data_IF_936274518685
#
_entry.id   IF_936274518685
#
_cell.length_a   1.000
_cell.length_b   1.000
_cell.length_c   1.000
_cell.angle_alpha   90.00
_cell.angle_beta   90.00
_cell.angle_gamma   90.00
#
_symmetry.space_group_name_H-M   'P 1'
#
loop_
_entity.id
_entity.type
_entity.pdbx_description
1 polymer ?
#
# COMPACT_ATOMS: atom_id res chain seq x y z
N UNK A 1 -19.25 30.47 9.04
CA UNK A 1 -18.56 29.00 8.79
C UNK A 1 -17.94 28.10 10.03
N UNK A 2 -18.22 27.32 10.70
CA UNK A 2 -17.03 26.14 11.56
C UNK A 2 -16.03 25.85 11.15
N UNK A 3 -14.74 26.43 12.28
CA UNK A 3 -13.48 26.37 11.91
C UNK A 3 -13.37 25.13 11.04
N UNK A 4 -13.90 24.29 11.56
CA UNK A 4 -13.83 22.02 11.26
C UNK A 4 -13.78 22.23 9.89
N UNK A 5 -15.31 23.26 8.59
CA UNK A 5 -15.45 23.05 7.70
C UNK A 5 -14.50 23.61 6.87
N UNK A 6 -13.08 24.79 7.65
CA UNK A 6 -12.53 25.11 6.97
C UNK A 6 -11.33 24.42 6.89
N UNK A 7 -11.10 23.72 7.81
CA UNK A 7 -9.59 23.03 8.02
C UNK A 7 -9.63 21.55 7.30
N UNK A 8 -11.03 20.74 7.02
CA UNK A 8 -11.08 19.52 6.77
C UNK A 8 -12.64 19.64 5.50
N UNK A 9 -12.51 20.59 5.00
CA UNK A 9 -13.14 20.80 3.75
C UNK A 9 -14.81 19.92 4.51
N UNK A 10 -15.44 19.94 2.96
CA UNK A 10 -16.98 19.32 3.14
C UNK A 10 -16.86 17.81 3.41
N UNK A 11 -18.05 17.71 3.84
CA UNK A 11 -17.75 16.09 3.88
C UNK A 11 -18.26 15.33 2.70
N UNK A 12 -17.33 14.65 1.82
CA UNK A 12 -17.81 13.84 0.49
C UNK A 12 -18.73 13.12 1.08
N UNK A 13 -20.19 13.39 -0.01
CA UNK A 13 -21.66 12.39 0.02
C UNK A 13 -20.82 10.85 -0.15
N UNK A 14 -21.45 9.70 0.44
CA UNK A 14 -20.95 8.61 -0.13
C UNK A 14 -21.39 7.67 -0.98
N UNK A 15 -22.92 9.23 -1.66
CA UNK A 15 -23.13 8.60 -3.21
C UNK A 15 -22.51 9.01 -3.91
N UNK A 16 -21.67 10.03 -4.03
CA UNK A 16 -21.13 10.42 -5.24
C UNK A 16 -19.49 9.91 -5.58
N UNK A 17 -18.90 9.49 -4.54
CA UNK A 17 -17.84 8.31 -4.66
C UNK A 17 -18.12 7.15 -5.52
N UNK A 18 -19.10 6.49 -5.40
CA UNK A 18 -19.66 5.21 -6.07
C UNK A 18 -19.73 4.90 -7.57
N UNK A 19 -20.24 6.16 -7.79
CA UNK A 19 -20.75 6.22 -9.69
C UNK A 19 -19.35 6.47 -10.44
N UNK A 20 -18.05 7.35 -9.78
CA UNK A 20 -16.48 7.42 -10.63
C UNK A 20 -15.70 6.15 -10.45
N UNK A 21 -16.47 5.69 -11.79
CA UNK A 21 -15.24 4.66 -12.88
C UNK A 21 -13.90 5.48 -12.89
N UNK A 22 -12.82 5.06 -12.73
CA UNK A 22 -11.76 5.63 -13.08
C UNK A 22 -11.27 5.15 -14.78
N UNK A 23 -11.32 6.16 -15.17
CA UNK A 23 -10.84 5.60 -16.67
C UNK A 23 -9.11 4.79 -16.46
N UNK A 24 -9.01 3.84 -17.51
CA UNK A 24 -8.00 2.79 -17.13
C UNK A 24 -6.45 3.34 -17.11
N UNK A 25 -6.47 4.26 -17.94
CA UNK A 25 -5.17 5.14 -17.89
C UNK A 25 -4.91 6.07 -16.81
N UNK A 26 -5.53 6.15 -15.77
CA UNK A 26 -5.56 6.64 -14.68
C UNK A 26 -5.76 5.97 -13.49
N UNK A 27 -6.14 5.30 -13.70
CA UNK A 27 -6.42 3.87 -12.83
C UNK A 27 -4.95 3.37 -12.75
N UNK A 28 -4.18 2.90 -13.74
CA UNK A 28 -3.16 2.43 -13.53
C UNK A 28 -2.02 2.63 -12.89
N UNK A 29 -1.72 3.76 -13.05
CA UNK A 29 -0.30 4.64 -12.12
C UNK A 29 -0.92 4.85 -10.92
N UNK A 30 -2.39 4.97 -10.54
CA UNK A 30 -2.91 5.26 -9.06
C UNK A 30 -3.31 4.26 -8.37
N UNK A 31 -3.72 2.95 -8.94
CA UNK A 31 -3.59 1.40 -8.05
C UNK A 31 -1.91 0.49 -8.45
N UNK A 32 -1.27 1.20 -9.06
CA UNK A 32 0.08 0.47 -9.13
C UNK A 32 1.18 1.21 -8.70
N UNK A 33 0.75 2.33 -7.92
CA UNK A 33 1.90 2.88 -7.19
C UNK A 33 1.77 2.51 -5.77
N UNK A 34 1.01 1.51 -5.47
CA UNK A 34 1.40 0.28 -4.28
C UNK A 34 2.71 -0.98 -4.48
N UNK A 35 2.48 -1.31 -5.79
CA UNK A 35 3.60 -2.26 -6.11
C UNK A 35 4.69 -1.16 -6.55
N UNK A 36 4.96 -0.09 -6.91
CA UNK A 36 6.04 0.56 -7.18
C UNK A 36 6.85 1.08 -6.10
N UNK A 37 5.82 1.17 -4.99
CA UNK A 37 6.64 1.62 -3.46
C UNK A 37 7.41 0.86 -2.82
N UNK A 38 6.33 -0.37 -3.10
CA UNK A 38 7.09 -1.67 -2.78
C UNK A 38 8.80 -2.24 -3.18
N UNK A 39 8.80 -1.84 -4.35
CA UNK A 39 10.08 -1.94 -4.85
C UNK A 39 11.47 -0.97 -4.43
N UNK A 40 10.53 0.08 -4.03
CA UNK A 40 12.28 0.90 -3.59
C UNK A 40 12.54 0.63 -1.80
N UNK A 41 11.85 -0.05 -0.97
CA UNK A 41 12.03 -0.48 -0.10
C UNK A 41 12.41 -1.87 0.26
N UNK A 42 11.64 -3.21 -0.70
CA UNK A 42 11.79 -4.22 -0.20
C UNK A 42 13.34 -4.97 -0.97
N UNK A 43 14.04 -3.83 -1.60
CA UNK A 43 15.06 -5.01 -2.36
C UNK A 43 16.53 -4.58 -1.10
N UNK A 44 16.15 -3.15 -0.78
CA UNK A 44 17.36 -3.10 0.54
C UNK A 44 16.90 -3.74 1.77
N UNK A 45 15.74 -3.93 2.08
CA UNK A 45 15.70 -5.05 3.23
C UNK A 45 15.63 -6.05 2.95
N UNK A 46 15.72 -6.39 2.01
CA UNK A 46 15.88 -7.76 1.24
C UNK A 46 17.50 -8.09 1.49
N UNK A 47 17.97 -7.36 1.14
CA UNK A 47 19.69 -7.55 0.99
C UNK A 47 20.15 -7.11 2.33
N UNK A 48 19.84 -6.08 3.07
CA UNK A 48 20.00 -6.32 4.50
C UNK A 48 20.07 -7.75 5.09
N UNK A 49 18.93 -8.36 4.93
CA UNK A 49 18.82 -9.37 5.79
C UNK A 49 19.62 -10.50 5.60
N UNK A 50 20.28 -10.71 3.96
CA UNK A 50 21.18 -11.59 3.44
C UNK A 50 22.78 -11.14 3.72
N UNK A 51 22.59 -10.31 4.44
CA UNK A 51 24.04 -9.15 4.19
C UNK A 51 23.98 -10.17 5.94
N UNK A 52 23.18 -10.00 6.73
CA UNK A 52 23.55 -10.55 8.46
C UNK A 52 23.52 -12.37 8.24
N UNK A 53 23.40 -12.69 7.12
CA UNK A 53 23.75 -14.32 6.40
C UNK A 53 25.03 -14.00 5.96
N UNK A 54 25.90 -13.41 5.90
CA UNK A 54 27.04 -13.55 5.57
C UNK A 54 27.51 -13.08 4.02
N UNK A 55 28.71 -12.73 3.60
CA UNK A 55 28.34 -12.25 2.23
C UNK A 55 28.28 -13.21 1.08
N UNK A 56 28.67 -14.66 1.34
CA UNK A 56 28.26 -15.97 0.85
C UNK A 56 26.52 -15.99 0.75
N UNK A 57 25.74 -15.29 1.22
CA UNK A 57 24.27 -15.50 1.41
C UNK A 57 23.56 -14.05 0.24
N UNK A 58 24.73 -13.36 -0.33
CA UNK A 58 24.09 -12.41 -1.05
C UNK A 58 24.25 -12.91 -2.69
N UNK A 59 25.11 -14.32 -2.93
CA UNK A 59 24.56 -15.02 -3.91
C UNK A 59 22.86 -15.26 -4.24
N UNK A 60 22.04 -15.37 -2.88
CA UNK A 60 20.90 -15.85 -3.17
C UNK A 60 20.12 -15.02 -3.58
N UNK A 61 20.25 -13.96 -3.73
CA UNK A 61 19.65 -12.74 -4.10
C UNK A 61 19.05 -13.24 -5.42
N UNK A 62 19.50 -13.50 -6.46
CA UNK A 62 19.23 -13.61 -7.80
C UNK A 62 17.86 -14.65 -7.97
N UNK A 63 17.90 -15.83 -7.10
CA UNK A 63 17.56 -17.19 -7.42
C UNK A 63 16.14 -16.60 -6.43
N UNK A 64 16.11 -15.86 -5.13
CA UNK A 64 15.37 -15.36 -4.43
C UNK A 64 14.38 -14.61 -5.05
N UNK A 65 14.96 -13.56 -6.14
CA UNK A 65 13.94 -12.70 -7.22
C UNK A 65 13.09 -13.82 -7.88
N UNK A 66 14.09 -14.76 -8.44
CA UNK A 66 13.60 -15.83 -9.41
C UNK A 66 11.85 -16.18 -9.05
N UNK A 67 12.31 -16.63 -7.55
CA UNK A 67 11.26 -17.07 -6.75
C UNK A 67 10.42 -15.89 -6.80
N UNK A 68 10.13 -14.71 -6.00
CA UNK A 68 9.46 -13.75 -6.07
C UNK A 68 8.75 -13.61 -7.64
N UNK A 69 9.53 -13.32 -8.74
CA UNK A 69 8.73 -13.06 -9.92
C UNK A 69 7.54 -13.98 -10.49
N UNK A 70 8.59 -15.60 -10.05
CA UNK A 70 7.51 -16.91 -10.11
C UNK A 70 5.72 -16.43 -9.39
N UNK A 71 6.11 -16.32 -7.87
CA UNK A 71 5.23 -15.81 -6.90
C UNK A 71 4.17 -14.99 -7.26
N UNK A 72 5.00 -13.74 -7.96
CA UNK A 72 3.98 -12.80 -8.66
C UNK A 72 3.27 -13.11 -9.78
N UNK A 73 3.70 -13.91 -10.75
CA UNK A 73 2.90 -14.78 -11.70
C UNK A 73 1.92 -15.65 -11.47
N UNK A 74 1.86 -16.48 -10.80
CA UNK A 74 0.88 -16.96 -9.88
C UNK A 74 0.15 -16.34 -9.24
N UNK A 75 -0.02 -15.15 -8.43
CA UNK A 75 -0.42 -14.30 -8.18
C UNK A 75 -1.39 -13.46 -8.83
N UNK A 76 -0.90 -12.66 -10.31
CA UNK A 76 -1.62 -12.22 -11.05
C UNK A 76 -2.85 -13.11 -11.74
N UNK A 77 -2.13 -14.57 -11.71
CA UNK A 77 -3.33 -15.43 -12.57
C UNK A 77 -4.74 -15.53 -11.71
N UNK A 78 -4.14 -15.92 -10.48
CA UNK A 78 -5.09 -15.68 -9.52
C UNK A 78 -6.15 -14.77 -9.58
N UNK A 79 -5.77 -13.69 -8.97
CA UNK A 79 -6.32 -12.41 -9.06
C UNK A 79 -7.40 -12.25 -10.71
N UNK A 80 -6.61 -12.66 -11.54
CA UNK A 80 -7.70 -12.67 -13.33
C UNK A 80 -9.18 -13.57 -12.84
N UNK A 81 -8.70 -14.74 -12.09
CA UNK A 81 -9.86 -15.88 -12.40
C UNK A 81 -10.83 -15.15 -10.99
N UNK A 82 -10.04 -14.38 -9.93
CA UNK A 82 -11.19 -14.13 -9.01
C UNK A 82 -11.82 -13.03 -9.12
N UNK A 83 -11.16 -12.22 -10.33
CA UNK A 83 -12.09 -10.97 -10.76
C UNK A 83 -13.34 -11.34 -11.90
N UNK A 84 -12.54 -12.35 -12.52
CA UNK A 84 -13.65 -13.03 -13.13
C UNK A 84 -15.01 -13.43 -13.13
N UNK A 85 -14.61 -13.93 -11.67
CA UNK A 85 -15.24 -14.76 -11.06
C UNK A 85 -16.42 -13.92 -9.59
N UNK A 86 -16.00 -12.28 -9.94
CA UNK A 86 -16.51 -11.28 -9.19
C UNK A 86 -16.72 -10.32 -9.65
N UNK A 87 -17.40 -10.21 -10.59
CA UNK A 87 -17.38 -8.67 -11.86
C UNK A 87 -17.85 -7.41 -10.78
N UNK A 88 -19.03 -7.35 -9.99
CA UNK A 88 -19.33 -6.61 -9.19
C UNK A 88 -18.42 -6.22 -7.90
N UNK A 89 -16.96 -6.57 -7.95
CA UNK A 89 -16.18 -6.09 -7.30
C UNK A 89 -16.39 -7.28 -5.92
N UNK A 90 -15.60 -6.81 -4.59
CA UNK A 90 -15.70 -7.39 -3.37
C UNK A 90 -14.36 -7.17 -2.57
N UNK A 91 -13.43 -7.61 -3.36
CA UNK A 91 -12.36 -7.71 -2.88
C UNK A 91 -12.17 -9.53 -1.88
N UNK A 92 -10.85 -9.16 -1.41
CA UNK A 92 -10.22 -10.48 -0.77
C UNK A 92 -11.54 -11.00 0.41
N UNK A 93 -11.78 -10.38 1.27
CA UNK A 93 -12.87 -10.29 2.48
C UNK A 93 -14.44 -11.01 1.56
N UNK A 94 -14.58 -10.41 0.78
CA UNK A 94 -16.14 -11.48 -0.02
C UNK A 94 -16.29 -12.28 -0.89
N UNK A 95 -14.81 -12.40 -1.03
CA UNK A 95 -14.56 -13.84 -1.66
C UNK A 95 -14.17 -14.88 -0.87
N UNK A 96 -13.43 -14.93 0.11
CA UNK A 96 -13.33 -15.74 1.58
C UNK A 96 -14.53 -15.36 2.03
N UNK A 97 -15.58 -14.41 2.66
CA UNK A 97 -17.00 -15.10 3.37
C UNK A 97 -17.81 -15.35 2.28
N UNK A 98 -18.12 -15.57 1.06
CA UNK A 98 -19.00 -16.60 0.28
C UNK A 98 -18.44 -17.92 0.32
N UNK A 99 -17.06 -18.00 0.22
CA UNK A 99 -16.65 -19.71 -0.24
C UNK A 99 -16.55 -20.30 1.19
N UNK A 100 -15.85 -19.60 2.21
CA UNK A 100 -15.17 -20.27 3.60
C UNK A 100 -15.94 -19.68 4.80
N UNK A 101 -17.14 -19.13 4.32
CA UNK A 101 -18.10 -18.49 5.56
C UNK A 101 -17.37 -16.99 6.51
N UNK A 102 -18.45 -16.63 7.22
CA UNK A 102 -18.34 -15.52 8.21
C UNK A 102 -16.79 -15.17 9.14
N UNK A 103 -16.07 -16.36 9.47
CA UNK A 103 -15.96 -16.45 10.65
C UNK A 103 -13.82 -16.16 10.06
N UNK A 104 -13.79 -16.83 8.87
CA UNK A 104 -12.90 -16.97 8.02
C UNK A 104 -12.43 -15.61 7.24
N UNK A 105 -13.70 -14.93 6.68
CA UNK A 105 -14.15 -13.88 6.37
C UNK A 105 -13.18 -12.52 7.03
N UNK A 106 -13.46 -12.83 8.52
CA UNK A 106 -13.29 -12.25 9.51
C UNK A 106 -12.11 -11.98 9.56
N UNK A 107 -11.07 -12.78 9.13
CA UNK A 107 -9.26 -13.03 9.38
C UNK A 107 -9.25 -12.47 8.77
N UNK A 108 -10.01 -12.41 7.35
CA UNK A 108 -9.49 -11.76 5.92
C UNK A 108 -9.47 -10.26 6.14
N UNK A 109 -10.38 -10.19 6.71
CA UNK A 109 -10.75 -8.01 6.90
C UNK A 109 -9.57 -7.88 7.96
N UNK A 110 -9.73 -8.53 8.93
CA UNK A 110 -8.81 -8.02 10.42
C UNK A 110 -7.59 -7.77 9.29
N UNK A 111 -6.92 -9.06 8.47
CA UNK A 111 -4.91 -9.08 7.21
C UNK A 111 -5.26 -7.92 6.91
N UNK A 112 -6.54 -7.63 5.57
CA UNK A 112 -6.18 -6.20 5.22
C UNK A 112 -5.94 -5.07 5.86
N UNK A 113 -6.73 -4.99 7.45
CA UNK A 113 -6.75 -3.54 7.87
C UNK A 113 -5.46 -3.48 8.59
N UNK A 114 -4.81 -4.66 8.86
CA UNK A 114 -3.19 -4.62 9.42
C UNK A 114 -2.45 -4.20 7.95
N UNK A 115 -2.68 -5.05 6.96
CA UNK A 115 -2.01 -4.75 5.39
C UNK A 115 -2.12 -3.19 5.65
N UNK A 116 -2.80 -2.45 5.22
CA UNK A 116 -3.12 -0.96 5.13
C UNK A 116 -2.33 -0.16 5.77
N UNK A 117 -2.56 -0.58 7.05
CA UNK A 117 -2.06 0.46 8.18
C UNK A 117 -0.63 0.23 8.67
N UNK A 118 0.30 -1.18 7.74
CA UNK A 118 1.45 -1.67 7.61
C UNK A 118 2.33 -0.85 6.39
N UNK A 119 1.44 -0.51 5.29
CA UNK A 119 1.86 -0.24 3.95
C UNK A 119 1.62 1.20 4.10
N UNK A 120 1.00 1.69 4.81
CA UNK A 120 1.37 3.20 4.82
C UNK A 120 2.59 3.49 5.74
N UNK A 121 2.74 2.96 6.93
CA UNK A 121 3.67 3.20 7.55
C UNK A 121 5.31 2.72 7.16
N UNK A 122 5.33 1.59 6.77
CA UNK A 122 6.33 1.54 5.60
C UNK A 122 7.19 2.41 4.50
N UNK A 123 5.83 2.76 3.78
CA UNK A 123 5.83 3.53 2.41
C UNK A 123 6.25 5.03 3.03
N UNK A 124 5.71 5.45 4.14
CA UNK A 124 6.69 6.91 4.59
C UNK A 124 7.70 7.16 5.69
N UNK A 125 7.88 5.87 6.14
CA UNK A 125 9.62 5.51 6.40
C UNK A 125 10.04 5.06 5.60
N UNK A 126 10.06 4.50 4.78
CA UNK A 126 10.77 4.14 3.83
C UNK A 126 11.40 5.54 2.78
N UNK A 127 10.02 6.48 2.42
CA UNK A 127 9.76 7.66 1.99
C UNK A 127 10.70 8.10 2.74
N UNK A 128 10.85 8.78 4.00
CA UNK A 128 11.78 9.34 4.59
C UNK A 128 13.12 9.45 4.83
N UNK A 129 13.46 7.81 4.87
CA UNK A 129 15.29 7.78 4.50
C UNK A 129 15.53 8.15 3.37
N UNK A 130 14.55 7.72 2.23
CA UNK A 130 15.07 8.41 1.09
C UNK A 130 15.54 9.80 0.99
N UNK A 131 14.59 10.86 1.65
CA UNK A 131 14.72 12.47 1.95
C UNK A 131 16.02 12.19 2.94
N UNK A 132 15.86 11.49 3.89
CA UNK A 132 17.34 11.49 5.09
C UNK A 132 18.75 11.30 4.30
N UNK A 133 18.67 10.80 3.37
CA UNK A 133 20.01 10.05 2.72
C UNK A 133 20.53 11.49 1.90
N UNK A 134 19.41 12.37 1.61
CA UNK A 134 19.89 13.77 0.78
C UNK A 134 20.35 14.83 1.70
N UNK A 135 19.61 14.54 3.32
CA UNK A 135 19.42 16.01 4.41
C UNK A 135 20.30 14.62 5.52
N UNK A 136 21.30 14.30 5.64
CA UNK A 136 22.10 13.97 7.12
C UNK A 136 21.47 13.98 8.43
N UNK A 137 20.85 15.01 8.27
CA UNK A 137 20.73 16.01 9.68
C UNK A 137 19.21 15.54 10.40
N UNK A 138 18.60 15.20 9.06
CA UNK A 138 17.28 14.99 9.20
C UNK A 138 16.98 13.24 9.96
N UNK A 139 18.15 12.46 10.03
CA UNK A 139 17.73 10.84 11.03
C UNK A 139 17.75 11.01 12.02
N UNK A 140 18.30 11.99 12.80
CA UNK A 140 17.82 11.70 14.29
C UNK A 140 16.55 12.35 14.27
N UNK A 141 15.32 13.07 12.54
CA UNK A 141 14.31 13.16 13.16
C UNK A 141 13.45 12.49 12.35
N UNK A 142 13.57 10.86 11.93
CA UNK A 142 13.07 10.32 10.71
C UNK A 142 11.80 9.91 11.42
N UNK A 143 11.35 9.39 12.58
CA UNK A 143 10.25 9.31 12.62
C UNK A 143 9.45 10.48 13.00
N UNK A 144 9.45 11.67 13.24
CA UNK A 144 9.10 12.47 13.82
C UNK A 144 8.39 13.23 12.37
N UNK A 145 9.38 13.03 11.53
CA UNK A 145 9.18 13.54 10.15
C UNK A 145 8.26 13.01 9.29
N UNK A 146 7.99 11.39 9.43
CA UNK A 146 7.40 10.56 9.12
C UNK A 146 5.83 10.40 9.52
N UNK A 147 6.02 10.62 11.20
CA UNK A 147 4.21 10.96 11.67
C UNK A 147 3.98 12.62 10.81
N UNK A 148 4.93 13.62 11.21
CA UNK A 148 4.40 15.02 10.12
C UNK A 148 3.65 14.51 9.09
N UNK A 149 4.68 13.51 8.23
CA UNK A 149 3.83 13.20 6.20
C UNK A 149 2.72 12.86 6.73
N UNK A 150 2.62 11.81 7.40
CA UNK A 150 1.29 10.99 7.71
C UNK A 150 0.15 11.70 8.61
N UNK A 151 0.62 12.54 9.21
CA UNK A 151 -0.25 13.24 9.30
C UNK A 151 -1.38 14.60 8.31
N UNK A 152 -0.26 15.17 7.42
CA UNK A 152 -0.49 15.82 6.90
C UNK A 152 -1.16 15.20 5.23
N UNK A 153 -0.57 14.10 4.70
CA UNK A 153 -1.35 12.59 3.91
C UNK A 153 -2.87 12.58 4.30
N UNK A 154 -3.05 12.07 5.92
CA UNK A 154 -4.68 11.91 6.54
C UNK A 154 -5.21 13.45 5.94
N UNK A 155 -4.72 14.59 6.81
CA UNK A 155 -5.47 15.66 6.41
C UNK A 155 -5.89 15.94 4.70
N UNK A 156 -5.07 15.98 3.57
CA UNK A 156 -4.90 15.99 2.70
C UNK A 156 -6.07 14.89 1.92
N UNK A 157 -6.37 13.72 2.43
CA UNK A 157 -7.06 12.94 2.55
C UNK A 157 -8.26 13.19 2.84
N UNK A 158 -8.57 13.73 4.18
CA UNK A 158 -9.93 14.31 4.85
C UNK A 158 -10.27 15.56 4.13
N UNK A 159 -9.22 16.40 3.61
CA UNK A 159 -9.86 17.98 2.45
C UNK A 159 -10.46 17.76 1.51
N UNK A 160 -10.48 15.78 0.88
CA UNK A 160 -11.25 15.12 -0.28
C UNK A 160 -9.86 16.02 -1.06
N UNK A 161 -9.01 16.29 -1.59
CA UNK A 161 -8.30 16.57 -2.43
C UNK A 161 -8.22 15.24 -3.33
N UNK A 162 -9.05 14.38 -3.47
CA UNK A 162 -9.30 13.38 -4.30
C UNK A 162 -10.17 13.76 -6.02
N UNK A 163 -8.99 14.12 -7.11
CA UNK A 163 -9.39 13.90 -8.16
C UNK A 163 -9.15 15.27 -8.60
N UNK A 164 -8.08 16.26 -8.90
CA UNK A 164 -7.20 17.06 -9.75
C UNK A 164 -6.26 16.36 -11.05
#
# INVERSE_FOLDING_TARGET
MTFWKRLLGRPLSRYAAADQRLPNIQALPILASDALSSVAYATEAALGVLVLGGSAALGLSVPITVAIIALIAIVVLSYRQAISAYPDGGGSYVVVRENLGRNVGLIAAAALLIDYTLTAAVSLMAGTQAISSLLPELRQHEVSFALLLLALVGWANLRGLKEA
#
